data_IF_767752581349
#
_entry.id   IF_767752581349
#
_cell.length_a   1.000
_cell.length_b   1.000
_cell.length_c   1.000
_cell.angle_alpha   90.00
_cell.angle_beta   90.00
_cell.angle_gamma   90.00
#
_symmetry.space_group_name_H-M   'P 1'
#
loop_
_entity.id
_entity.type
_entity.pdbx_description
1 polymer ?
#
# COMPACT_ATOMS: atom_id res chain seq x y z
N UNK A 1 27.31 10.67 34.99
CA UNK A 1 26.48 12.02 34.55
C UNK A 1 25.03 11.47 34.00
N UNK A 2 23.86 11.94 34.95
CA UNK A 2 23.03 11.73 33.97
C UNK A 2 22.25 12.84 33.12
N UNK A 3 22.33 11.85 32.04
CA UNK A 3 21.51 12.92 30.93
C UNK A 3 19.87 12.99 31.23
N UNK A 4 19.65 14.13 31.34
CA UNK A 4 18.32 15.06 31.54
C UNK A 4 17.93 14.12 30.18
N UNK A 5 16.20 13.66 30.53
CA UNK A 5 15.76 13.46 29.73
C UNK A 5 15.37 14.60 28.18
N UNK A 6 14.72 14.35 27.04
CA UNK A 6 14.96 15.77 26.17
C UNK A 6 13.52 16.30 26.26
N UNK A 7 13.95 17.49 26.36
CA UNK A 7 12.31 18.27 26.42
C UNK A 7 11.19 17.60 25.96
N UNK A 8 10.70 17.04 26.56
CA UNK A 8 8.68 16.94 25.96
C UNK A 8 8.02 18.19 26.23
N UNK A 9 7.12 18.20 24.85
CA UNK A 9 6.32 19.41 25.12
C UNK A 9 6.04 19.61 26.21
N UNK A 10 6.28 21.01 26.51
CA UNK A 10 5.70 21.40 28.06
C UNK A 10 4.37 21.24 28.64
N UNK A 11 3.35 20.69 27.90
CA UNK A 11 2.12 20.03 28.25
C UNK A 11 1.78 18.45 28.21
N UNK A 12 2.96 17.34 28.32
CA UNK A 12 2.63 16.44 28.12
C UNK A 12 3.24 14.98 29.18
N UNK A 13 2.52 14.98 30.28
CA UNK A 13 2.83 13.83 31.32
C UNK A 13 2.61 12.63 30.89
N UNK A 14 3.38 11.65 30.19
CA UNK A 14 2.81 10.37 29.81
C UNK A 14 2.33 9.39 31.28
N UNK A 15 1.56 8.85 30.77
CA UNK A 15 0.64 7.87 32.14
C UNK A 15 1.52 6.70 32.26
N UNK A 16 1.49 5.79 33.64
CA UNK A 16 2.63 5.06 33.78
C UNK A 16 2.74 4.07 33.28
N UNK A 17 1.56 3.48 31.93
CA UNK A 17 1.65 2.71 30.89
C UNK A 17 2.58 2.97 29.91
N UNK A 18 1.92 4.52 29.63
CA UNK A 18 3.13 5.39 28.25
C UNK A 18 4.26 5.49 28.50
N UNK A 19 4.92 5.69 30.04
CA UNK A 19 6.13 5.44 29.95
C UNK A 19 6.93 4.45 30.44
N UNK A 20 6.31 3.51 30.38
CA UNK A 20 7.17 2.02 29.69
C UNK A 20 7.40 2.07 28.16
N UNK A 21 6.72 2.43 27.30
CA UNK A 21 6.68 2.77 25.90
C UNK A 21 7.69 3.45 25.72
N UNK A 22 7.93 4.75 26.23
CA UNK A 22 9.22 5.78 26.62
C UNK A 22 10.59 5.13 26.80
N UNK A 23 10.64 3.91 27.91
CA UNK A 23 12.02 3.50 28.12
C UNK A 23 11.95 2.49 27.48
N UNK A 24 11.86 2.50 26.58
CA UNK A 24 11.90 1.39 25.13
C UNK A 24 13.63 1.54 24.60
N UNK A 25 14.37 -0.04 24.36
CA UNK A 25 15.74 0.16 24.32
C UNK A 25 16.22 -0.67 23.08
N UNK A 26 14.97 -0.94 22.43
CA UNK A 26 15.36 -2.17 21.48
C UNK A 26 14.63 -2.84 21.43
N UNK A 27 14.74 -3.60 20.27
CA UNK A 27 14.30 -5.30 20.20
C UNK A 27 12.40 -5.37 19.57
N UNK A 28 11.34 -6.07 20.03
CA UNK A 28 9.88 -6.07 19.20
C UNK A 28 9.38 -6.10 20.60
N UNK A 29 8.41 -4.61 20.35
CA UNK A 29 7.55 -4.60 21.67
C UNK A 29 6.20 -4.30 21.15
N UNK A 30 5.38 -5.23 21.23
CA UNK A 30 3.70 -5.00 21.49
C UNK A 30 3.73 -4.16 21.76
N UNK A 31 2.27 -2.91 21.65
CA UNK A 31 1.34 -1.92 22.17
C UNK A 31 0.20 -2.39 21.77
N UNK A 32 -0.72 -2.76 22.90
CA UNK A 32 -2.46 -3.21 22.83
C UNK A 32 -3.13 -1.88 23.41
N UNK A 33 -3.70 -1.60 22.62
CA UNK A 33 -4.32 0.23 23.67
C UNK A 33 -5.68 0.48 22.65
N UNK A 34 -6.76 0.31 23.22
CA UNK A 34 -8.00 1.44 22.96
C UNK A 34 -8.11 2.33 22.20
N UNK A 35 -9.24 2.56 20.93
CA UNK A 35 -9.29 3.77 20.44
C UNK A 35 -9.14 4.88 21.37
N UNK A 36 -8.63 5.90 21.39
CA UNK A 36 -8.46 7.10 22.04
C UNK A 36 -7.24 7.21 23.51
N UNK A 37 -6.93 6.09 23.65
CA UNK A 37 -5.65 5.85 24.14
C UNK A 37 -4.48 6.76 24.27
N UNK A 38 -4.08 6.89 23.25
CA UNK A 38 -3.26 8.06 22.75
C UNK A 38 -1.79 7.84 21.74
N UNK A 39 -2.22 6.53 21.35
CA UNK A 39 -1.38 5.51 20.59
C UNK A 39 -0.24 6.58 19.74
N UNK A 40 -0.78 6.93 18.66
CA UNK A 40 -0.43 7.97 17.53
C UNK A 40 0.34 9.58 18.50
N UNK A 41 -0.01 9.26 19.79
CA UNK A 41 1.15 11.04 20.22
C UNK A 41 2.04 9.85 21.12
N UNK A 42 2.01 8.94 21.93
CA UNK A 42 3.12 8.20 22.59
C UNK A 42 4.00 7.52 21.85
N UNK A 43 3.73 7.10 20.33
CA UNK A 43 4.41 6.89 19.61
C UNK A 43 5.46 7.89 18.65
N UNK A 44 4.77 8.89 18.59
CA UNK A 44 5.18 10.46 18.11
C UNK A 44 6.53 11.27 18.85
N UNK A 45 6.12 11.14 19.79
CA UNK A 45 7.18 11.09 21.17
C UNK A 45 8.26 10.06 21.51
N UNK A 46 8.07 8.44 21.40
CA UNK A 46 9.16 7.39 21.42
C UNK A 46 9.79 8.11 20.16
N UNK A 47 9.05 8.34 18.66
CA UNK A 47 10.46 8.47 17.55
C UNK A 47 11.08 9.75 17.75
N UNK A 48 9.97 10.89 18.36
CA UNK A 48 11.21 12.23 18.53
C UNK A 48 12.38 12.03 19.82
N UNK A 49 12.28 11.28 20.86
CA UNK A 49 13.11 10.68 21.67
C UNK A 49 14.09 9.85 21.20
N UNK A 50 14.03 8.67 20.09
CA UNK A 50 14.94 8.02 19.10
C UNK A 50 16.01 8.44 19.05
N UNK A 51 15.51 9.88 18.10
CA UNK A 51 16.06 11.04 17.28
C UNK A 51 16.76 11.71 17.93
N UNK A 52 16.44 12.67 18.87
CA UNK A 52 17.24 13.37 20.07
C UNK A 52 18.33 12.66 20.71
N UNK A 53 17.67 11.39 20.75
CA UNK A 53 19.37 10.71 21.38
C UNK A 53 20.55 10.74 21.42
N UNK A 54 20.74 10.83 19.73
CA UNK A 54 21.32 10.87 18.81
C UNK A 54 22.11 9.02 18.60
N UNK A 55 20.91 8.14 19.28
CA UNK A 55 21.11 6.81 19.05
C UNK A 55 21.42 6.21 17.41
N UNK A 56 21.16 7.08 16.45
CA UNK A 56 20.86 6.99 15.08
C UNK A 56 22.26 7.16 14.59
N UNK A 57 22.75 6.26 13.75
CA UNK A 57 23.82 6.15 12.67
C UNK A 57 23.39 7.39 11.25
N UNK A 58 24.51 8.00 10.87
CA UNK A 58 24.12 8.87 9.63
C UNK A 58 23.30 8.37 8.83
N UNK A 59 23.07 7.11 8.23
CA UNK A 59 22.43 6.41 7.23
C UNK A 59 21.09 6.11 7.92
N UNK A 60 21.03 6.22 9.44
CA UNK A 60 19.84 5.66 9.85
C UNK A 60 18.29 6.40 10.60
N UNK A 61 17.22 6.02 10.11
CA UNK A 61 15.95 6.97 10.25
C UNK A 61 15.09 5.99 10.76
N UNK A 62 14.33 6.60 11.66
CA UNK A 62 13.40 5.77 12.09
C UNK A 62 12.06 6.02 11.03
N UNK A 63 11.70 4.84 10.96
CA UNK A 63 10.44 4.44 10.03
C UNK A 63 8.94 4.69 10.69
N UNK A 64 8.60 5.12 10.03
CA UNK A 64 6.75 5.03 10.84
C UNK A 64 5.60 4.41 9.53
N UNK A 65 5.46 3.56 9.98
CA UNK A 65 4.23 2.84 8.76
C UNK A 65 3.09 2.89 9.26
N UNK A 66 2.12 3.56 8.20
CA UNK A 66 0.66 3.27 8.68
C UNK A 66 -0.46 2.91 7.59
N UNK A 67 -1.92 2.35 7.09
CA UNK A 67 -2.48 2.06 6.48
C UNK A 67 -2.92 3.34 5.77
N UNK A 68 -3.27 4.58 6.31
CA UNK A 68 -4.01 5.67 5.74
C UNK A 68 -3.07 7.02 5.48
N UNK A 69 -3.47 7.47 4.42
CA UNK A 69 -3.13 8.79 4.25
C UNK A 69 -2.82 9.90 5.71
N UNK A 70 -4.54 10.10 6.22
CA UNK A 70 -4.20 10.83 7.18
C UNK A 70 -3.82 11.20 8.62
N UNK A 71 -3.17 9.35 8.43
CA UNK A 71 -2.37 9.18 9.57
C UNK A 71 -0.91 9.47 9.38
N UNK A 72 -0.52 9.34 8.08
CA UNK A 72 1.16 10.02 7.75
C UNK A 72 0.91 11.62 8.25
N UNK A 73 0.34 12.28 8.08
CA UNK A 73 -0.11 13.61 7.89
C UNK A 73 0.42 13.62 9.56
N UNK A 74 -0.54 13.08 10.29
CA UNK A 74 -0.85 13.02 11.73
C UNK A 74 0.17 12.81 12.60
N UNK A 75 1.05 11.78 12.33
CA UNK A 75 2.37 11.38 12.47
C UNK A 75 3.73 12.64 12.54
N UNK A 76 3.48 13.18 11.18
CA UNK A 76 4.67 14.12 10.76
C UNK A 76 4.30 15.56 11.49
N UNK A 77 3.11 15.99 11.57
CA UNK A 77 2.52 17.03 12.55
C UNK A 77 2.99 16.88 13.77
N UNK A 78 2.74 16.19 14.66
CA UNK A 78 2.51 15.39 16.19
C UNK A 78 4.49 15.19 16.29
N UNK A 79 5.27 14.93 15.54
CA UNK A 79 6.38 14.41 15.61
C UNK A 79 7.39 16.29 15.29
N UNK A 80 7.12 16.52 14.73
CA UNK A 80 7.46 18.20 14.47
C UNK A 80 7.54 18.78 15.65
N UNK A 81 6.43 18.96 16.17
CA UNK A 81 5.75 19.30 17.88
C UNK A 81 7.20 19.02 18.70
N UNK A 82 7.57 18.05 18.61
CA UNK A 82 8.77 17.58 19.64
C UNK A 82 9.63 18.24 19.15
N UNK A 83 10.12 18.64 18.81
CA UNK A 83 11.71 19.69 18.05
C UNK A 83 11.49 21.06 18.28
N UNK A 84 12.02 21.86 18.65
CA UNK A 84 12.32 23.72 18.78
C UNK A 84 12.70 23.89 16.98
N UNK A 85 13.69 23.32 17.00
CA UNK A 85 13.43 23.55 15.39
C UNK A 85 13.86 22.13 14.36
N UNK A 86 12.63 22.42 13.55
CA UNK A 86 12.22 20.97 12.82
C UNK A 86 13.50 20.60 11.72
N UNK A 87 14.38 21.58 11.80
CA UNK A 87 15.43 20.71 10.61
C UNK A 87 16.64 19.86 11.40
N UNK A 88 16.53 20.05 12.66
CA UNK A 88 16.74 18.80 13.74
C UNK A 88 16.22 17.28 13.62
N UNK A 89 15.21 17.35 12.55
CA UNK A 89 14.55 16.11 12.63
C UNK A 89 14.85 15.68 11.10
N UNK A 90 15.45 17.06 10.36
CA UNK A 90 14.75 16.63 8.78
C UNK A 90 16.23 15.41 8.42
N UNK A 91 15.58 14.33 7.74
CA UNK A 91 15.74 13.24 7.12
C UNK A 91 16.33 11.98 8.58
N UNK A 92 15.97 12.17 9.63
CA UNK A 92 16.06 11.19 10.80
C UNK A 92 14.66 10.61 11.03
N UNK A 93 13.47 10.54 10.10
CA UNK A 93 12.52 10.42 10.26
C UNK A 93 11.70 9.85 9.09
N UNK A 94 11.18 8.99 8.68
CA UNK A 94 9.87 8.81 7.64
C UNK A 94 8.93 8.24 7.38
N UNK A 95 7.82 8.85 7.29
CA UNK A 95 6.24 8.40 7.71
C UNK A 95 5.81 7.82 6.11
N UNK A 96 4.93 6.86 6.26
CA UNK A 96 4.86 5.90 4.69
C UNK A 96 3.16 5.31 5.30
N UNK A 97 2.83 5.13 4.23
CA UNK A 97 1.62 4.19 3.99
C UNK A 97 2.39 3.11 4.16
N UNK A 98 1.84 1.64 3.79
CA UNK A 98 2.32 0.47 3.78
C UNK A 98 2.49 0.44 2.14
N UNK A 99 1.33 0.92 1.32
CA UNK A 99 1.72 1.22 -0.01
C UNK A 99 2.44 1.97 -0.69
N UNK A 100 2.44 3.06 -0.13
CA UNK A 100 4.12 4.51 -0.07
C UNK A 100 5.04 3.75 -0.12
N UNK A 101 5.07 2.99 0.95
CA UNK A 101 7.20 2.00 1.08
C UNK A 101 7.02 0.76 0.21
N UNK A 102 6.08 0.03 0.03
CA UNK A 102 5.99 -0.61 -0.68
C UNK A 102 6.21 -0.05 -2.11
N UNK A 103 6.03 1.15 -3.01
CA UNK A 103 6.06 2.34 -4.16
C UNK A 103 7.56 2.31 -3.90
N UNK A 104 7.85 2.90 -2.92
CA UNK A 104 9.74 3.40 -2.43
C UNK A 104 10.78 2.63 -2.82
N UNK A 105 10.26 0.75 -2.22
CA UNK A 105 11.42 0.01 -2.71
C UNK A 105 11.02 -0.74 -3.65
N UNK A 106 9.96 -0.52 -5.03
CA UNK A 106 10.03 -1.56 -5.69
C UNK A 106 10.32 -0.69 -7.22
N UNK A 107 10.48 1.05 -6.23
CA UNK A 107 11.27 2.24 -7.47
C UNK A 107 12.60 2.79 -7.12
N UNK A 108 12.96 2.27 -6.21
CA UNK A 108 14.61 1.78 -6.27
C UNK A 108 15.19 0.80 -6.79
N UNK A 109 15.14 -0.56 -7.09
CA UNK A 109 15.16 -1.29 -8.66
C UNK A 109 13.94 -1.92 -9.13
N UNK A 110 13.39 -1.24 -9.93
CA UNK A 110 11.99 -1.80 -10.77
C UNK A 110 12.40 -3.05 -11.24
N UNK A 111 13.99 -2.72 -12.09
CA UNK A 111 13.76 -4.17 -12.81
C UNK A 111 14.01 -5.73 -12.37
N UNK A 112 14.11 -5.61 -10.98
CA UNK A 112 14.12 -6.97 -10.16
C UNK A 112 12.81 -7.61 -9.73
N UNK A 113 11.77 -7.14 -10.21
CA UNK A 113 9.90 -7.16 -10.64
C UNK A 113 9.62 -7.22 -11.71
N UNK A 114 10.76 -6.98 -12.88
CA UNK A 114 10.05 -7.23 -13.82
C UNK A 114 9.42 -5.87 -14.28
N UNK A 115 9.70 -4.77 -14.15
CA UNK A 115 9.04 -3.70 -13.61
C UNK A 115 10.24 -2.54 -14.84
N UNK A 116 9.87 -1.86 -15.62
CA UNK A 116 10.71 -0.84 -16.61
C UNK A 116 11.04 0.33 -15.76
N UNK A 117 12.19 1.41 -15.73
CA UNK A 117 12.80 2.03 -14.96
C UNK A 117 11.55 3.04 -15.02
N UNK A 118 10.88 3.49 -16.06
CA UNK A 118 9.66 4.35 -15.70
C UNK A 118 8.36 3.76 -16.38
N UNK A 119 7.80 3.04 -14.69
CA UNK A 119 6.57 2.37 -14.50
C UNK A 119 6.05 3.45 -14.12
N UNK A 120 4.50 3.81 -13.93
CA UNK A 120 3.76 4.70 -13.45
C UNK A 120 2.36 3.36 -12.93
N UNK A 121 2.14 3.40 -11.60
CA UNK A 121 1.00 3.16 -10.78
C UNK A 121 -0.12 3.23 -11.14
N UNK A 122 -1.09 3.23 -11.78
CA UNK A 122 -2.39 3.41 -12.19
C UNK A 122 -3.33 3.16 -10.79
N UNK A 123 -4.27 3.72 -11.04
CA UNK A 123 -5.39 3.24 -9.76
C UNK A 123 -6.69 2.50 -10.61
N UNK A 124 -7.46 2.00 -9.39
CA UNK A 124 -8.52 0.99 -10.04
C UNK A 124 -9.18 1.40 -10.68
N UNK A 125 -9.56 2.43 -11.29
CA UNK A 125 -10.47 3.22 -12.16
C UNK A 125 -9.87 3.08 -13.56
N UNK A 126 -8.25 3.31 -13.82
CA UNK A 126 -7.63 3.18 -14.71
C UNK A 126 -7.34 2.04 -15.67
N UNK A 127 -7.28 1.22 -14.30
CA UNK A 127 -6.86 -0.65 -14.46
C UNK A 127 -8.02 -0.85 -15.42
N UNK A 128 -9.38 -0.65 -14.53
CA UNK A 128 -10.72 -0.88 -15.24
C UNK A 128 -11.24 -0.49 -16.14
N UNK A 129 -10.69 0.61 -16.45
CA UNK A 129 -10.53 1.60 -18.11
C UNK A 129 -10.36 0.47 -18.96
N UNK A 130 -8.58 0.63 -18.54
CA UNK A 130 -7.62 -0.65 -20.13
C UNK A 130 -8.13 -1.85 -20.07
N UNK A 131 -8.76 -2.58 -18.82
CA UNK A 131 -8.91 -3.78 -18.75
C UNK A 131 -10.84 -3.99 -19.93
N UNK A 132 -11.47 -2.54 -19.60
CA UNK A 132 -12.90 -2.70 -20.23
C UNK A 132 -12.38 -2.43 -21.88
N UNK A 133 -11.46 -1.78 -22.40
CA UNK A 133 -10.99 -1.41 -23.43
C UNK A 133 -10.64 -2.39 -24.50
N UNK A 134 -9.58 -3.59 -23.05
CA UNK A 134 -8.90 -4.90 -24.13
C UNK A 134 -9.98 -5.55 -23.97
N UNK A 135 -11.17 -5.95 -23.80
CA UNK A 135 -12.27 -6.65 -23.56
C UNK A 135 -12.95 -6.41 -24.65
N UNK A 136 -13.31 -5.45 -25.10
CA UNK A 136 -14.42 -4.71 -26.07
C UNK A 136 -13.71 -4.91 -27.65
N UNK A 137 -11.74 -5.03 -27.51
CA UNK A 137 -11.02 -4.99 -28.37
C UNK A 137 -11.08 -6.80 -29.40
N UNK A 138 -11.04 -7.42 -27.79
CA UNK A 138 -11.02 -9.07 -28.04
C UNK A 138 -12.21 -9.36 -28.96
N UNK A 139 -13.60 -8.61 -28.05
CA UNK A 139 -14.71 -9.08 -28.58
C UNK A 139 -15.26 -8.75 -30.23
N UNK A 140 -14.17 -7.58 -30.71
CA UNK A 140 -14.40 -6.91 -31.85
C UNK A 140 -13.88 -8.18 -32.97
N UNK A 141 -12.83 -8.86 -32.62
CA UNK A 141 -11.92 -9.60 -33.50
C UNK A 141 -12.75 -11.21 -33.17
N UNK A 142 -13.21 -11.80 -31.89
CA UNK A 142 -13.64 -13.09 -32.08
C UNK A 142 -14.81 -13.01 -31.86
N UNK A 143 -15.96 -14.08 -32.27
CA UNK A 143 -17.32 -14.26 -32.14
C UNK A 143 -17.20 -14.90 -30.95
N UNK A 144 -18.47 -15.11 -30.05
CA UNK A 144 -18.85 -16.20 -29.22
C UNK A 144 -20.30 -17.01 -29.48
N UNK A 145 -20.71 -16.66 -30.84
CA UNK A 145 -21.70 -16.74 -31.28
C UNK A 145 -21.94 -18.58 -31.03
N UNK A 146 -21.05 -19.18 -31.04
CA UNK A 146 -20.96 -20.83 -30.47
C UNK A 146 -21.08 -21.12 -29.73
N UNK A 147 -21.10 -19.86 -28.34
CA UNK A 147 -21.27 -20.11 -26.71
C UNK A 147 -23.06 -19.55 -26.35
N UNK A 148 -23.80 -19.13 -27.57
CA UNK A 148 -25.23 -18.65 -27.20
C UNK A 148 -26.28 -19.54 -27.31
N UNK A 149 -26.99 -19.53 -26.71
CA UNK A 149 -28.11 -20.35 -26.75
C UNK A 149 -28.81 -19.78 -28.44
N UNK A 150 -28.38 -20.96 -29.46
CA UNK A 150 -29.47 -20.63 -30.90
C UNK A 150 -31.27 -20.13 -30.58
N UNK A 151 -31.49 -20.99 -29.44
CA UNK A 151 -33.18 -20.38 -29.24
C UNK A 151 -33.15 -18.91 -28.99
N UNK A 152 -32.07 -18.05 -28.43
CA UNK A 152 -32.68 -16.76 -28.31
C UNK A 152 -33.36 -15.77 -29.43
N UNK A 153 -34.19 -15.25 -29.62
CA UNK A 153 -34.42 -14.09 -30.47
C UNK A 153 -33.57 -13.05 -30.86
N UNK A 154 -33.70 -12.52 -31.61
CA UNK A 154 -32.69 -11.29 -32.31
C UNK A 154 -32.36 -10.08 -31.44
N UNK A 155 -33.63 -9.80 -30.82
CA UNK A 155 -33.90 -8.79 -30.05
C UNK A 155 -32.54 -8.52 -28.39
N UNK A 156 -32.92 -10.12 -28.25
CA UNK A 156 -32.26 -10.47 -26.88
C UNK A 156 -31.09 -10.44 -27.21
N UNK A 157 -30.48 -11.77 -28.32
CA UNK A 157 -28.78 -11.58 -28.91
C UNK A 157 -28.60 -10.44 -28.41
N UNK A 158 -29.07 -9.26 -29.62
CA UNK A 158 -28.36 -8.20 -29.65
C UNK A 158 -27.71 -7.80 -28.26
N UNK A 159 -29.04 -7.94 -27.54
CA UNK A 159 -28.62 -7.15 -26.46
C UNK A 159 -27.71 -7.84 -25.40
N UNK A 160 -27.34 -9.76 -25.28
CA UNK A 160 -26.60 -10.40 -24.92
C UNK A 160 -24.98 -10.09 -25.18
N UNK A 161 -25.07 -9.83 -26.67
CA UNK A 161 -23.62 -9.53 -27.13
C UNK A 161 -23.22 -7.91 -26.75
N UNK A 162 -24.32 -7.21 -26.54
CA UNK A 162 -23.64 -5.43 -26.17
C UNK A 162 -23.49 -5.42 -25.21
N UNK A 163 -24.64 -5.97 -24.46
CA UNK A 163 -24.43 -5.60 -22.65
C UNK A 163 -24.16 -6.67 -21.85
N UNK A 164 -24.49 -7.85 -21.94
CA UNK A 164 -23.90 -8.80 -21.22
C UNK A 164 -22.49 -9.07 -20.96
N UNK A 165 -22.17 -9.87 -21.97
CA UNK A 165 -20.77 -10.15 -22.69
C UNK A 165 -19.85 -9.47 -22.56
N UNK A 166 -20.08 -8.05 -22.75
CA UNK A 166 -18.89 -7.39 -22.10
C UNK A 166 -18.89 -7.40 -20.77
N UNK A 167 -19.58 -7.19 -20.18
CA UNK A 167 -19.70 -7.39 -18.15
C UNK A 167 -19.10 -8.59 -17.62
N UNK A 168 -19.72 -9.75 -18.51
CA UNK A 168 -19.27 -11.19 -17.96
C UNK A 168 -18.18 -11.20 -18.39
N UNK A 169 -17.29 -10.47 -19.55
CA UNK A 169 -15.85 -11.16 -19.42
C UNK A 169 -15.27 -10.09 -18.74
N UNK A 170 -15.36 -9.00 -18.50
CA UNK A 170 -15.13 -7.75 -18.01
C UNK A 170 -14.96 -8.75 -16.32
N UNK A 171 -15.66 -9.28 -16.10
CA UNK A 171 -15.54 -9.59 -14.87
C UNK A 171 -15.11 -11.02 -14.45
N UNK A 172 -14.96 -11.59 -15.39
CA UNK A 172 -14.31 -12.90 -15.56
C UNK A 172 -12.69 -12.14 -15.79
N UNK A 173 -12.57 -11.69 -16.47
CA UNK A 173 -10.89 -11.22 -16.34
C UNK A 173 -10.52 -10.72 -15.60
N UNK A 174 -11.32 -10.09 -14.42
CA UNK A 174 -10.72 -9.51 -13.42
C UNK A 174 -10.48 -10.19 -12.31
N UNK A 175 -11.38 -11.40 -12.56
CA UNK A 175 -11.21 -12.44 -11.02
C UNK A 175 -9.98 -13.26 -11.47
N UNK A 176 -9.44 -13.54 -13.13
CA UNK A 176 -8.45 -14.25 -13.33
C UNK A 176 -7.10 -13.48 -13.01
N UNK A 177 -6.93 -11.99 -13.35
CA UNK A 177 -6.18 -11.38 -13.10
C UNK A 177 -5.59 -10.97 -11.76
N UNK A 178 -6.79 -11.37 -10.87
CA UNK A 178 -6.28 -11.38 -9.35
C UNK A 178 -5.76 -12.70 -8.69
N UNK A 179 -6.41 -13.81 -9.37
CA UNK A 179 -6.48 -15.10 -8.92
C UNK A 179 -4.72 -14.97 -9.21
N UNK A 180 -4.21 -14.93 -10.58
CA UNK A 180 -3.00 -15.29 -11.45
C UNK A 180 -2.11 -14.10 -10.28
N UNK A 181 -2.08 -13.13 -9.83
CA UNK A 181 -1.31 -12.02 -9.28
C UNK A 181 -1.46 -12.85 -7.71
N UNK A 182 -2.51 -13.27 -6.94
CA UNK A 182 -1.82 -14.01 -5.87
C UNK A 182 -1.36 -15.15 -5.69
N UNK A 183 -1.35 -16.04 -6.96
CA UNK A 183 -0.77 -17.28 -7.27
C UNK A 183 0.85 -17.00 -7.41
N UNK A 184 1.09 -15.45 -7.99
CA UNK A 184 2.71 -15.24 -8.48
C UNK A 184 2.46 -16.15 -10.02
N UNK A 185 1.43 -15.81 -10.44
CA UNK A 185 1.52 -16.53 -12.30
C UNK A 185 1.99 -15.42 -13.05
N UNK A 186 2.91 -15.60 -13.86
CA UNK A 186 3.43 -14.98 -14.76
C UNK A 186 2.63 -15.42 -15.90
N UNK A 187 2.76 -14.32 -17.09
CA UNK A 187 2.14 -15.05 -18.23
C UNK A 187 2.68 -15.57 -18.58
N UNK A 188 4.24 -16.53 -19.02
CA UNK A 188 4.85 -17.26 -19.45
C UNK A 188 4.48 -18.67 -18.82
N UNK A 189 4.51 -18.55 -17.34
CA UNK A 189 3.71 -19.60 -16.85
C UNK A 189 2.48 -20.52 -17.12
N UNK A 190 1.22 -18.98 -16.86
CA UNK A 190 0.04 -19.25 -17.50
C UNK A 190 -0.21 -19.58 -18.90
N UNK A 191 0.73 -19.70 -20.03
CA UNK A 191 1.07 -19.74 -21.17
C UNK A 191 1.10 -21.47 -21.09
N UNK A 192 2.31 -21.81 -20.78
CA UNK A 192 2.86 -23.43 -20.42
C UNK A 192 1.31 -24.14 -19.53
N UNK A 193 0.95 -23.92 -18.75
CA UNK A 193 -0.14 -24.52 -18.13
C UNK A 193 -1.69 -24.24 -19.09
N UNK A 194 -2.04 -23.36 -19.77
CA UNK A 194 -2.60 -23.47 -21.26
C UNK A 194 -2.64 -24.47 -21.77
N UNK A 195 -1.42 -24.57 -22.39
CA UNK A 195 -0.61 -25.53 -23.29
C UNK A 195 -1.06 -26.66 -23.09
N UNK A 196 -1.07 -27.24 -21.90
CA UNK A 196 -0.84 -28.54 -21.01
C UNK A 196 -2.18 -29.38 -20.94
N UNK A 197 -2.68 -28.01 -21.19
CA UNK A 197 -4.23 -28.73 -20.55
C UNK A 197 -5.12 -29.00 -21.70
N UNK A 198 -5.15 -28.56 -22.94
CA UNK A 198 -5.41 -29.20 -23.92
C UNK A 198 -4.48 -30.33 -24.79
#
# INVERSE_FOLDING_TARGET
MSKTPPHMTPNFTPRPSQQNILRYKGGRLGIAAVPGAGKTHILSALAAQIIQSGALGDDQEVLIVTLVNSAVDNFEARIKRFFDNPLQALYKYRVRTLHGLAHDIVREKPARVGLEERFSIIDEREAGFIRRESVNAWLASHSLDDYLDPALDSSKLDWVKRQQLPDLLDSLALAFIRSSKDRLLTPESLRLKLDSSF
#
